data_IF_350083165767
#
_entry.id   IF_350083165767
#
_cell.length_a   1.000
_cell.length_b   1.000
_cell.length_c   1.000
_cell.angle_alpha   90.00
_cell.angle_beta   90.00
_cell.angle_gamma   90.00
#
_symmetry.space_group_name_H-M   'P 1'
#
loop_
_entity.id
_entity.type
_entity.pdbx_description
1 polymer ?
#
# COMPACT_ATOMS: atom_id res chain seq x y z
N UNK A 1 -0.20 -31.47 3.42
CA UNK A 1 -1.49 -30.81 4.12
C UNK A 1 -2.50 -30.65 2.92
N UNK A 2 -3.27 -31.03 3.23
CA UNK A 2 -4.30 -30.75 2.19
C UNK A 2 -4.86 -29.33 2.06
N UNK A 3 -4.76 -29.11 0.37
CA UNK A 3 -5.00 -27.77 -0.37
C UNK A 3 -5.81 -26.83 0.08
N UNK A 4 -6.76 -27.37 0.92
CA UNK A 4 -7.92 -26.76 1.24
C UNK A 4 -7.56 -26.37 2.90
N UNK A 5 -6.53 -26.62 3.71
CA UNK A 5 -6.32 -26.35 4.60
C UNK A 5 -5.23 -24.75 4.63
N UNK A 6 -4.56 -25.01 3.44
CA UNK A 6 -3.82 -23.64 3.06
C UNK A 6 -4.22 -22.72 2.95
N UNK A 7 -5.36 -22.43 2.19
CA UNK A 7 -6.21 -21.67 1.52
C UNK A 7 -7.03 -21.33 2.91
N UNK A 8 -7.15 -21.43 3.82
CA UNK A 8 -8.66 -21.44 5.14
C UNK A 8 -6.89 -20.57 6.12
N UNK A 9 -5.72 -21.00 6.26
CA UNK A 9 -4.38 -20.29 6.67
C UNK A 9 -4.57 -18.82 6.47
N UNK A 10 -4.47 -19.14 4.92
CA UNK A 10 -4.14 -17.31 4.60
C UNK A 10 -5.28 -16.78 4.49
N UNK A 11 -6.16 -16.73 4.51
CA UNK A 11 -7.92 -16.05 4.54
C UNK A 11 -7.98 -15.65 5.82
N UNK A 12 -7.47 -16.21 6.89
CA UNK A 12 -7.09 -15.45 8.18
C UNK A 12 -6.30 -14.84 8.66
N UNK A 13 -4.98 -15.51 8.01
CA UNK A 13 -4.07 -13.96 8.01
C UNK A 13 -4.13 -12.91 7.44
N UNK A 14 -5.02 -12.70 6.62
CA UNK A 14 -5.22 -12.19 5.85
C UNK A 14 -6.40 -11.24 6.65
N UNK A 15 -7.70 -11.55 7.18
CA UNK A 15 -8.70 -10.84 7.83
C UNK A 15 -8.06 -10.35 8.86
N UNK A 16 -6.82 -10.86 9.53
CA UNK A 16 -6.30 -10.18 10.77
C UNK A 16 -5.08 -9.03 9.99
N UNK A 17 -4.91 -8.83 9.18
CA UNK A 17 -3.53 -8.14 8.55
C UNK A 17 -5.26 -7.04 8.32
N UNK A 18 -5.85 -7.60 6.96
CA UNK A 18 -6.93 -5.79 6.67
C UNK A 18 -7.29 -5.60 8.45
N UNK A 19 -7.69 -6.41 9.45
CA UNK A 19 -8.67 -5.92 10.10
C UNK A 19 -7.71 -5.08 11.04
N UNK A 20 -6.57 -5.32 11.34
CA UNK A 20 -5.46 -5.26 11.86
C UNK A 20 -4.33 -3.92 11.74
N UNK A 21 -3.98 -3.30 10.34
CA UNK A 21 -3.29 -2.37 9.60
C UNK A 21 -3.46 -1.35 10.13
N UNK A 22 -4.28 -0.75 10.48
CA UNK A 22 -4.66 0.62 10.99
C UNK A 22 -4.28 0.83 12.41
N UNK A 23 -4.78 0.29 13.49
CA UNK A 23 -4.84 0.05 15.17
C UNK A 23 -3.20 -0.17 15.16
N UNK A 24 -2.35 -1.14 14.54
CA UNK A 24 -1.55 -2.27 14.52
C UNK A 24 -0.31 -1.29 14.96
N UNK A 25 0.22 -0.67 14.08
CA UNK A 25 1.16 0.41 13.48
C UNK A 25 1.21 1.41 14.70
N UNK A 26 0.23 1.86 15.42
CA UNK A 26 0.01 2.42 16.79
C UNK A 26 0.36 1.65 17.67
N UNK A 27 0.10 0.78 17.64
CA UNK A 27 0.12 0.02 19.15
C UNK A 27 1.84 -0.23 18.91
N UNK A 28 2.45 -0.88 17.72
CA UNK A 28 3.69 -1.33 18.38
C UNK A 28 4.87 -0.46 18.28
N UNK A 29 4.93 0.87 18.41
CA UNK A 29 5.57 2.30 19.08
C UNK A 29 5.19 1.97 20.71
N UNK A 30 4.34 1.63 20.95
CA UNK A 30 3.55 1.39 22.68
C UNK A 30 4.51 0.20 23.05
N UNK A 31 5.04 -0.53 22.57
CA UNK A 31 5.87 -2.42 23.19
C UNK A 31 6.90 -2.64 22.49
N UNK A 32 8.29 -1.96 22.51
CA UNK A 32 9.07 -2.22 23.06
C UNK A 32 10.51 -2.88 21.66
N UNK A 33 11.35 -2.09 22.11
CA UNK A 33 12.76 -1.84 21.24
C UNK A 33 13.06 -2.04 20.19
N UNK A 34 13.76 -1.03 19.61
CA UNK A 34 14.81 -1.24 18.60
C UNK A 34 15.07 -2.54 17.58
N UNK A 35 14.06 -2.66 16.62
CA UNK A 35 14.61 -3.57 15.45
C UNK A 35 15.49 -2.78 14.20
N UNK A 36 16.78 -3.45 14.26
CA UNK A 36 17.77 -2.97 13.39
C UNK A 36 17.20 -3.56 11.87
N UNK A 37 16.99 -2.61 11.06
CA UNK A 37 16.86 -3.09 9.62
C UNK A 37 15.33 -2.88 8.89
N UNK A 38 14.60 -1.96 9.38
CA UNK A 38 13.60 -1.51 8.43
C UNK A 38 14.49 -1.20 7.12
N UNK A 39 13.42 -1.24 5.86
CA UNK A 39 13.47 -1.24 4.64
C UNK A 39 13.64 0.33 4.44
N UNK A 40 14.48 0.90 3.52
CA UNK A 40 14.27 2.41 3.46
C UNK A 40 12.75 2.91 2.66
N UNK A 41 12.63 4.27 3.16
CA UNK A 41 11.21 4.28 2.43
C UNK A 41 11.20 4.06 0.80
N UNK A 42 12.34 4.42 -0.05
CA UNK A 42 12.42 4.66 -1.24
C UNK A 42 12.44 2.64 -2.03
N UNK A 43 12.45 1.94 -1.07
CA UNK A 43 12.88 0.65 -1.54
C UNK A 43 11.40 0.31 -1.42
N UNK A 44 10.87 0.66 -0.48
CA UNK A 44 9.14 -0.01 0.22
C UNK A 44 8.51 0.98 -1.15
N UNK A 45 8.66 2.10 -1.38
CA UNK A 45 7.83 2.68 -2.88
C UNK A 45 7.90 1.84 -4.29
N UNK A 46 9.04 1.82 -4.18
CA UNK A 46 9.89 0.69 -5.48
C UNK A 46 9.19 -0.64 -5.72
N UNK A 47 9.14 -1.01 -4.19
CA UNK A 47 8.17 -1.83 -4.31
C UNK A 47 6.79 -2.32 -4.46
N UNK A 48 6.19 -1.13 -3.68
CA UNK A 48 4.53 -0.79 -4.02
C UNK A 48 4.52 -0.74 -5.45
N UNK A 49 5.51 0.21 -5.88
CA UNK A 49 5.17 0.43 -7.14
C UNK A 49 5.51 -0.83 -8.20
N UNK A 50 6.09 -1.86 -8.17
CA UNK A 50 6.42 -2.80 -8.90
C UNK A 50 5.65 -3.90 -8.65
N UNK A 51 4.41 -4.04 -7.49
CA UNK A 51 3.43 -4.89 -7.42
C UNK A 51 2.21 -4.28 -8.03
N UNK A 52 1.62 -2.80 -8.04
CA UNK A 52 0.94 -1.91 -8.56
C UNK A 52 1.01 -2.77 -10.53
N UNK A 53 2.33 -2.48 -10.93
CA UNK A 53 2.39 -2.89 -12.11
C UNK A 53 2.37 -4.12 -12.64
N UNK A 54 2.56 -5.08 -11.66
CA UNK A 54 2.09 -6.20 -11.86
C UNK A 54 0.47 -6.80 -11.92
N UNK A 55 0.08 -5.69 -11.28
CA UNK A 55 -1.58 -6.50 -11.21
C UNK A 55 -2.05 -5.94 -12.22
N UNK A 56 -1.77 -5.09 -13.21
CA UNK A 56 -2.30 -4.42 -14.41
C UNK A 56 -2.93 -5.73 -15.25
N UNK A 57 -2.08 -7.18 -15.44
CA UNK A 57 -2.23 -8.03 -16.44
C UNK A 57 -3.52 -8.83 -15.70
N UNK A 58 -4.02 -9.26 -14.72
CA UNK A 58 -4.69 -10.05 -13.60
C UNK A 58 -5.85 -9.32 -13.30
N UNK A 59 -5.86 -7.92 -13.48
CA UNK A 59 -6.73 -6.82 -13.38
C UNK A 59 -7.52 -6.95 -14.78
N UNK A 60 -7.50 -7.22 -15.77
CA UNK A 60 -7.75 -7.62 -16.90
C UNK A 60 -8.74 -8.29 -17.33
N UNK A 61 -8.59 -9.10 -16.15
CA UNK A 61 -9.03 -11.28 -16.27
C UNK A 61 -9.50 -11.64 -15.30
N UNK A 62 -10.48 -10.43 -14.43
CA UNK A 62 -10.77 -10.91 -13.22
C UNK A 62 -11.86 -12.34 -13.52
N UNK A 63 -12.64 -12.11 -14.36
CA UNK A 63 -13.47 -13.74 -14.78
C UNK A 63 -12.94 -15.04 -14.11
N UNK A 64 -11.40 -15.01 -14.19
CA UNK A 64 -10.53 -16.27 -14.12
C UNK A 64 -10.18 -15.70 -12.62
N UNK A 65 -10.63 -16.88 -11.84
CA UNK A 65 -10.58 -16.83 -9.88
C UNK A 65 -9.28 -17.34 -9.71
N UNK A 66 -7.75 -17.56 -11.03
CA UNK A 66 -6.46 -17.55 -10.13
C UNK A 66 -6.59 -16.08 -10.99
N UNK A 67 -6.55 -15.52 -11.39
CA UNK A 67 -6.15 -13.64 -11.99
C UNK A 67 -6.97 -12.79 -10.76
N UNK A 68 -7.92 -13.26 -9.75
CA UNK A 68 -8.72 -12.35 -8.92
C UNK A 68 -7.88 -12.71 -7.67
N UNK A 69 -7.71 -14.27 -7.38
CA UNK A 69 -6.41 -14.03 -5.85
C UNK A 69 -5.06 -13.78 -6.78
N UNK A 70 -4.57 -13.52 -7.58
CA UNK A 70 -3.60 -13.38 -7.49
C UNK A 70 -3.53 -11.44 -7.54
N UNK A 71 -4.87 -10.65 -8.21
CA UNK A 71 -4.57 -9.80 -7.91
C UNK A 71 -5.30 -9.03 -6.70
N UNK A 72 -5.74 -9.79 -5.47
CA UNK A 72 -5.94 -9.55 -4.32
C UNK A 72 -4.76 -9.98 -4.06
N UNK A 73 -3.69 -11.14 -3.97
CA UNK A 73 -2.46 -11.09 -3.34
C UNK A 73 -1.39 -9.58 -3.31
N UNK A 74 -1.71 -9.68 -4.64
CA UNK A 74 -0.97 -7.80 -4.84
C UNK A 74 -1.20 -6.87 -4.56
N UNK A 75 -2.88 -6.86 -4.40
CA UNK A 75 -3.44 -5.73 -3.67
C UNK A 75 -2.93 -5.25 -2.55
N UNK A 76 -3.12 -6.73 -1.32
CA UNK A 76 -2.40 -7.04 -0.23
C UNK A 76 -1.44 -6.50 -0.15
N UNK A 77 -0.06 -6.65 -1.09
CA UNK A 77 1.25 -6.78 -0.68
C UNK A 77 1.53 -5.16 -0.70
N UNK A 78 0.76 -4.69 -1.80
CA UNK A 78 0.81 -2.78 -1.51
C UNK A 78 0.26 -2.36 -0.65
N UNK A 79 -0.93 -2.68 -0.03
CA UNK A 79 -1.07 -2.09 1.50
C UNK A 79 -0.30 -2.14 2.50
N UNK A 80 0.47 -3.60 2.53
CA UNK A 80 1.01 -3.43 3.39
C UNK A 80 2.44 -3.16 3.19
N UNK A 81 3.37 -2.86 2.09
CA UNK A 81 4.22 -1.80 1.77
C UNK A 81 4.05 -0.02 1.63
N UNK A 82 2.95 0.13 1.39
CA UNK A 82 2.11 1.45 1.85
C UNK A 82 2.04 2.02 3.15
N UNK A 83 1.47 1.30 4.03
CA UNK A 83 1.26 1.10 5.49
C UNK A 83 2.70 1.30 6.32
N UNK A 84 4.42 0.05 5.93
CA UNK A 84 5.68 0.50 6.55
C UNK A 84 5.82 1.84 5.80
N UNK A 85 5.47 2.06 4.70
CA UNK A 85 6.02 3.72 4.20
C UNK A 85 5.20 5.14 4.87
N UNK A 86 4.48 4.79 5.71
CA UNK A 86 4.05 5.69 6.43
C UNK A 86 4.98 5.47 7.94
N UNK A 87 5.70 4.90 8.25
CA UNK A 87 6.49 4.65 9.43
C UNK A 87 8.18 5.34 8.87
N UNK A 88 8.18 5.07 7.84
CA UNK A 88 9.30 5.51 6.92
C UNK A 88 9.13 7.05 6.22
N UNK A 89 8.29 7.53 6.56
CA UNK A 89 7.93 8.79 5.66
C UNK A 89 9.01 9.96 6.32
N UNK A 90 9.94 10.06 7.32
CA UNK A 90 10.51 10.77 7.45
C UNK A 90 12.14 10.81 7.15
N UNK A 91 12.16 9.49 6.87
CA UNK A 91 13.21 9.33 5.39
C UNK A 91 13.22 9.84 3.93
N UNK A 92 11.95 10.64 3.70
CA UNK A 92 11.93 11.24 2.01
C UNK A 92 12.22 11.99 1.70
N UNK A 93 13.28 12.75 1.61
CA UNK A 93 13.87 14.02 0.79
C UNK A 93 12.90 14.55 0.34
N UNK A 94 12.71 16.37 0.68
CA UNK A 94 11.36 17.29 0.25
C UNK A 94 12.21 17.41 -1.37
N UNK A 95 11.36 16.70 -2.50
CA UNK A 95 11.34 16.77 -3.91
C UNK A 95 11.81 18.66 -3.99
N UNK A 96 12.83 18.41 -5.38
CA UNK A 96 12.45 19.96 -5.43
C UNK A 96 11.46 21.09 -5.80
N UNK A 97 10.33 20.37 -6.65
CA UNK A 97 9.06 20.33 -6.84
C UNK A 97 8.67 21.45 -5.93
N UNK A 98 8.34 20.56 -4.64
CA UNK A 98 7.76 20.72 -3.29
C UNK A 98 8.70 21.59 -2.25
N UNK A 99 9.84 21.64 -2.67
CA UNK A 99 10.71 23.06 -2.37
C UNK A 99 9.93 24.05 -1.69
N UNK A 100 9.03 24.75 -2.78
CA UNK A 100 8.50 26.24 -2.56
C UNK A 100 7.00 26.22 -1.47
N UNK A 101 6.30 24.74 -1.69
CA UNK A 101 5.32 24.01 -0.84
C UNK A 101 6.06 24.54 0.89
N UNK A 102 7.16 23.45 1.14
CA UNK A 102 7.21 22.89 2.36
C UNK A 102 8.24 24.46 3.11
N UNK A 103 9.25 24.88 2.31
CA UNK A 103 10.54 25.90 2.43
C UNK A 103 11.00 24.77 3.36
N UNK A 104 11.27 23.65 3.35
CA UNK A 104 12.73 23.44 4.17
C UNK A 104 11.65 22.68 5.58
N UNK A 105 10.68 22.94 5.75
CA UNK A 105 9.43 22.24 6.55
C UNK A 105 9.54 20.67 6.79
N UNK A 106 10.20 19.90 6.80
CA UNK A 106 10.70 18.60 6.47
C UNK A 106 9.35 17.71 8.11
N UNK A 107 8.57 18.61 8.59
CA UNK A 107 7.64 17.64 9.89
C UNK A 107 6.01 17.79 8.69
N UNK A 108 6.30 19.42 8.18
CA UNK A 108 4.91 19.32 7.54
C UNK A 108 5.13 18.57 6.06
N UNK A 109 5.83 17.95 6.11
CA UNK A 109 6.11 17.66 4.41
C UNK A 109 6.23 15.76 4.73
N UNK A 110 6.66 15.50 6.17
CA UNK A 110 6.21 14.26 6.54
C UNK A 110 5.03 13.83 6.85
N UNK A 111 4.18 15.07 7.35
CA UNK A 111 2.61 14.84 7.73
C UNK A 111 1.54 14.57 6.76
N UNK A 112 2.03 15.69 5.61
CA UNK A 112 1.72 15.41 4.41
C UNK A 112 1.73 14.45 3.47
N UNK A 113 2.57 13.45 3.19
CA UNK A 113 3.08 12.31 3.01
C UNK A 113 2.71 11.19 3.27
N UNK A 114 2.64 11.33 4.81
CA UNK A 114 1.79 10.20 5.81
C UNK A 114 0.31 10.18 5.26
N UNK A 115 -0.68 11.35 5.36
CA UNK A 115 -1.76 11.57 4.77
C UNK A 115 -1.94 11.05 3.88
N UNK A 116 -1.11 11.78 2.79
CA UNK A 116 -1.47 10.44 1.28
C UNK A 116 -1.06 8.80 0.85
N UNK A 117 -0.13 8.66 1.86
CA UNK A 117 -0.06 7.39 1.91
C UNK A 117 -1.10 6.20 2.86
N UNK A 118 -1.85 7.15 3.48
CA UNK A 118 -3.02 6.11 4.19
C UNK A 118 -4.12 6.38 3.41
N UNK A 119 -4.49 7.72 2.49
CA UNK A 119 -5.34 7.19 1.18
C UNK A 119 -5.16 6.27 0.44
N UNK A 120 -3.89 5.72 -0.11
CA UNK A 120 -3.51 5.27 -0.78
C UNK A 120 -3.58 3.41 -0.55
N UNK A 121 -3.58 3.19 1.27
CA UNK A 121 -3.56 2.08 2.14
C UNK A 121 -4.84 2.05 1.91
N UNK A 122 -5.79 2.92 2.27
CA UNK A 122 -7.72 2.41 2.03
C UNK A 122 -7.59 2.17 0.81
N UNK A 123 -7.65 3.17 0.19
CA UNK A 123 -7.98 2.56 -1.82
C UNK A 123 -7.40 0.99 -1.92
N UNK A 124 -6.48 0.77 -1.50
CA UNK A 124 -5.55 -0.83 -1.87
C UNK A 124 -6.38 -1.78 -1.35
N UNK A 125 -6.78 -1.34 0.44
CA UNK A 125 -7.25 -2.43 0.94
C UNK A 125 -9.04 -2.51 0.70
N UNK A 126 -9.44 -1.55 0.18
CA UNK A 126 -10.74 -1.78 -0.74
C UNK A 126 -10.54 -2.44 -1.91
N UNK A 127 -9.79 -2.32 -2.92
CA UNK A 127 -9.43 -3.22 -3.87
C UNK A 127 -9.66 -4.50 -3.52
N UNK A 128 -8.61 -4.93 -2.20
CA UNK A 128 -8.06 -6.03 -2.09
C UNK A 128 -9.39 -6.75 -1.42
N UNK A 129 -10.53 -6.22 -1.01
CA UNK A 129 -11.47 -6.56 -0.15
C UNK A 129 -12.67 -6.67 -1.91
N UNK A 130 -12.56 -5.98 -2.85
CA UNK A 130 -14.10 -6.31 -3.52
C UNK A 130 -13.26 -7.49 -4.70
N UNK A 131 -12.04 -7.65 -4.78
CA UNK A 131 -11.26 -8.64 -5.71
C UNK A 131 -11.44 -10.19 -4.75
N UNK A 132 -11.68 -10.43 -3.25
CA UNK A 132 -11.61 -11.48 -2.42
C UNK A 132 -13.17 -11.68 -2.50
N UNK A 133 -14.32 -10.87 -2.77
CA UNK A 133 -15.51 -11.09 -2.64
C UNK A 133 -15.83 -11.28 -4.11
N UNK A 134 -15.38 -10.79 -5.15
CA UNK A 134 -15.92 -10.76 -6.69
C UNK A 134 -16.54 -10.00 -6.99
N UNK A 135 -16.77 -9.11 -6.73
CA UNK A 135 -16.84 -6.98 -6.71
C UNK A 135 -16.01 -6.66 -8.09
N UNK A 136 -16.36 -7.11 -9.17
CA UNK A 136 -15.44 -6.74 -10.46
C UNK A 136 -15.61 -5.23 -10.59
N UNK A 137 -16.84 -4.75 -10.59
CA UNK A 137 -16.66 -3.16 -10.98
C UNK A 137 -16.49 -2.10 -9.85
N UNK A 138 -16.57 -2.46 -8.29
CA UNK A 138 -15.97 -2.00 -7.43
C UNK A 138 -14.22 -2.02 -7.12
N UNK A 139 -13.79 -3.69 -7.49
CA UNK A 139 -12.20 -3.77 -7.40
C UNK A 139 -11.74 -2.70 -8.73
N UNK A 140 -12.59 -2.33 -10.19
CA UNK A 140 -11.91 -1.69 -11.13
C UNK A 140 -11.98 -0.14 -10.85
N UNK A 141 -12.90 0.10 -9.91
CA UNK A 141 -12.90 1.65 -8.95
C UNK A 141 -12.24 2.16 -8.54
N UNK A 142 -11.61 1.09 -7.61
CA UNK A 142 -10.63 0.92 -6.44
C UNK A 142 -9.05 1.22 -6.85
N UNK A 143 -8.73 -0.05 -8.33
CA UNK A 143 -7.75 -0.04 -8.40
C UNK A 143 -7.42 1.53 -9.12
N UNK A 144 -8.35 2.49 -10.03
CA UNK A 144 -8.25 2.92 -11.04
C UNK A 144 -8.37 4.16 -10.09
N UNK A 145 -8.99 4.63 -8.66
CA UNK A 145 -8.59 5.24 -7.18
C UNK A 145 -6.98 4.89 -7.02
N UNK A 146 -6.70 4.10 -6.65
CA UNK A 146 -5.30 3.52 -6.04
C UNK A 146 -4.28 4.19 -7.21
N UNK A 147 -4.41 4.08 -8.18
CA UNK A 147 -3.50 4.78 -9.34
C UNK A 147 -3.70 6.36 -9.44
N UNK A 148 -4.99 7.06 -9.32
CA UNK A 148 -4.73 8.28 -9.57
C UNK A 148 -3.93 8.79 -8.21
N UNK A 149 -4.59 8.30 -6.80
CA UNK A 149 -3.42 8.93 -5.34
C UNK A 149 -1.94 8.20 -5.74
N UNK A 150 -1.60 7.32 -6.06
CA UNK A 150 -0.63 7.04 -6.83
C UNK A 150 0.38 8.18 -7.77
N UNK A 151 -0.39 8.46 -8.86
CA UNK A 151 0.02 9.40 -9.43
C UNK A 151 -0.03 11.08 -8.75
N UNK A 152 -1.04 11.42 -7.74
CA UNK A 152 -0.94 12.85 -7.30
C UNK A 152 0.16 12.41 -6.59
N UNK A 153 0.52 11.22 -5.70
CA UNK A 153 1.79 11.51 -4.45
C UNK A 153 2.78 11.43 -5.47
N UNK A 154 3.42 11.18 -7.06
CA UNK A 154 4.06 11.10 -7.35
C UNK A 154 4.56 12.61 -7.48
N UNK A 155 3.95 12.98 -8.06
CA UNK A 155 3.56 14.27 -8.87
C UNK A 155 3.92 15.38 -7.56
N UNK A 156 3.45 15.35 -6.14
CA UNK A 156 3.71 15.83 -5.22
C UNK A 156 4.76 15.25 -4.18
N UNK A 157 6.04 13.88 -4.31
CA UNK A 157 6.37 13.89 -3.31
C UNK A 157 7.51 13.25 -3.85
N UNK A 158 7.97 12.44 -5.04
CA UNK A 158 8.76 12.38 -5.62
C UNK A 158 9.78 13.30 -6.27
N UNK A 159 11.05 12.61 -6.54
CA UNK A 159 11.38 13.64 -7.52
C UNK A 159 11.67 13.02 -8.92
N UNK A 160 12.02 13.95 -9.86
CA UNK A 160 11.96 13.70 -11.33
C UNK A 160 13.11 13.14 -12.13
N UNK A 161 13.50 11.79 -12.44
CA UNK A 161 14.85 11.59 -12.50
C UNK A 161 15.01 11.14 -14.33
#
# INVERSE_FOLDING_TARGET
MKPSMQRHLQRRAFIAASALTIPSIALARTSGSSQPGGMEFEDLMKQAGKNLKSMRRPMQTLDNDASRDEAAFLANQVTILLAQSIEAAEQAPIPERSAAKYAGDKVKFARDLRAKLTEAVGSANELCRALLLGEKDAAAAHYDALRTVRKEGHDEFEEEH
#
